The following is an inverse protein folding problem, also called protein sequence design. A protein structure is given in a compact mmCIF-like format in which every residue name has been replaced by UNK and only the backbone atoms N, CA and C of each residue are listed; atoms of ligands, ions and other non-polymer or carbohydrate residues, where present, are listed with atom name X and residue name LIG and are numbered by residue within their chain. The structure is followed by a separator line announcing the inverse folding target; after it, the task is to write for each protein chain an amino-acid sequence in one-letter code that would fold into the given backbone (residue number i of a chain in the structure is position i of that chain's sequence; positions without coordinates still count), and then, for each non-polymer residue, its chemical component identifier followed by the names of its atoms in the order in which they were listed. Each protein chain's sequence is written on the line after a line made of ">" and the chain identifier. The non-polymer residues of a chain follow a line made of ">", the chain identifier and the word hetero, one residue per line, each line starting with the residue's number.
data_IF_022254954031
#
_entry.id   IF_022254954031
#
_cell.length_a   1.000
_cell.length_b   1.000
_cell.length_c   1.000
_cell.angle_alpha   90.00
_cell.angle_beta   90.00
_cell.angle_gamma   90.00
#
_symmetry.space_group_name_H-M   'P 1'
#
loop_
_entity.id
_entity.type
_entity.pdbx_description
1 polymer ?
#
# COMPACT_ATOMS: atom_id res chain seq x y z
N UNK A 1 7.36 14.64 -23.91
CA UNK A 1 7.03 15.16 -22.41
C UNK A 1 8.10 14.08 -21.54
N UNK A 2 8.16 15.43 -21.16
CA UNK A 2 9.19 15.11 -19.62
C UNK A 2 9.61 13.83 -18.89
N UNK A 3 10.34 13.68 -18.10
CA UNK A 3 10.31 12.00 -17.43
C UNK A 3 9.70 12.09 -15.63
N UNK A 4 9.27 13.92 -16.05
CA UNK A 4 8.87 13.88 -14.46
C UNK A 4 7.51 13.51 -13.87
N UNK A 5 6.81 13.07 -15.43
CA UNK A 5 4.96 12.55 -15.58
C UNK A 5 5.28 11.54 -14.59
N UNK A 6 5.83 10.78 -14.78
CA UNK A 6 5.65 9.18 -13.79
C UNK A 6 5.63 8.93 -12.51
N UNK A 7 6.80 10.35 -12.13
CA UNK A 7 6.50 10.85 -10.70
C UNK A 7 5.99 11.75 -10.17
N UNK A 8 5.44 12.17 -11.10
CA UNK A 8 4.65 13.69 -10.84
C UNK A 8 3.92 13.92 -9.07
N UNK A 9 3.32 12.54 -8.74
CA UNK A 9 2.31 12.41 -7.28
C UNK A 9 3.47 12.48 -6.09
N UNK A 10 4.55 11.88 -6.36
CA UNK A 10 5.89 11.61 -5.58
C UNK A 10 6.32 12.41 -5.36
N UNK A 11 7.00 13.16 -6.67
CA UNK A 11 7.14 14.29 -5.96
C UNK A 11 6.59 15.64 -5.30
N UNK A 12 5.59 15.91 -6.15
CA UNK A 12 4.98 16.51 -4.36
C UNK A 12 5.24 16.62 -3.50
N UNK A 13 5.10 15.63 -2.49
CA UNK A 13 5.59 15.00 -1.60
C UNK A 13 6.50 16.07 -1.02
N UNK A 14 7.51 16.56 -2.03
CA UNK A 14 8.53 17.33 -1.57
C UNK A 14 8.46 18.86 -2.33
N UNK A 15 7.82 18.88 -3.37
CA UNK A 15 7.68 20.63 -3.55
C UNK A 15 6.58 20.90 -2.57
N UNK A 16 5.64 20.33 -2.87
CA UNK A 16 4.15 20.93 -2.04
C UNK A 16 4.59 21.24 -0.43
N UNK A 17 5.55 20.10 0.08
CA UNK A 17 6.07 20.37 0.97
C UNK A 17 7.12 21.43 1.26
N UNK A 18 7.69 22.00 0.56
CA UNK A 18 8.83 23.67 0.55
C UNK A 18 9.76 22.81 0.25
N UNK A 19 9.77 21.61 0.12
CA UNK A 19 11.45 20.99 0.24
C UNK A 19 12.14 20.94 -0.85
N UNK A 20 11.47 21.01 -1.79
CA UNK A 20 12.21 21.59 -3.49
C UNK A 20 11.62 22.75 -3.92
N UNK A 21 12.59 23.60 -4.76
CA UNK A 21 12.09 24.45 -5.55
C UNK A 21 11.25 23.93 -6.75
N UNK A 22 11.34 23.59 -7.41
CA UNK A 22 10.92 22.86 -8.76
C UNK A 22 10.89 21.13 -8.40
N UNK A 23 9.56 20.43 -9.85
CA UNK A 23 9.87 19.24 -9.70
C UNK A 23 10.89 18.55 -10.40
N UNK A 24 11.76 19.40 -11.13
CA UNK A 24 13.06 19.14 -11.33
C UNK A 24 13.90 18.26 -10.54
N UNK A 25 13.92 19.50 -9.32
CA UNK A 25 14.88 19.29 -8.24
C UNK A 25 14.57 18.15 -7.40
N UNK A 26 12.94 18.15 -7.29
CA UNK A 26 12.51 16.77 -6.22
C UNK A 26 12.94 15.62 -7.18
N UNK A 27 12.54 15.49 -8.27
CA UNK A 27 13.44 14.23 -9.28
C UNK A 27 14.68 14.32 -9.35
N UNK A 28 15.58 15.33 -9.11
CA UNK A 28 16.98 14.92 -9.08
C UNK A 28 16.90 14.22 -7.79
N UNK A 29 16.72 14.88 -6.54
CA UNK A 29 16.83 14.58 -5.05
C UNK A 29 16.76 12.64 -4.65
N UNK A 30 15.27 12.36 -5.38
CA UNK A 30 14.72 11.09 -5.45
C UNK A 30 15.48 10.16 -6.15
N UNK A 31 15.94 10.65 -7.65
CA UNK A 31 17.37 10.08 -7.99
C UNK A 31 18.56 9.57 -7.77
N UNK A 32 19.05 10.76 -6.73
CA UNK A 32 20.27 10.64 -6.16
C UNK A 32 20.26 8.96 -5.69
N UNK A 33 19.50 8.93 -4.61
CA UNK A 33 18.80 7.98 -3.55
C UNK A 33 18.85 6.33 -4.83
N UNK A 34 20.06 5.56 -3.81
CA UNK A 34 20.11 3.82 -4.46
C UNK A 34 20.24 3.23 -3.61
N UNK A 35 18.93 2.21 -3.44
CA UNK A 35 18.50 1.54 -2.59
C UNK A 35 19.14 0.12 -2.53
N UNK A 36 19.80 -0.55 -1.87
CA UNK A 36 19.85 -2.46 -1.86
C UNK A 36 18.86 -3.02 -0.78
N UNK A 37 18.10 -3.82 -1.55
CA UNK A 37 17.45 -4.93 -0.88
C UNK A 37 18.00 -5.70 -0.16
N UNK A 38 18.35 -5.76 0.85
CA UNK A 38 19.28 -7.33 1.25
C UNK A 38 18.39 -8.52 1.60
N UNK A 39 18.30 -9.47 0.85
CA UNK A 39 17.47 -10.44 1.20
C UNK A 39 18.32 -11.87 1.88
N UNK A 40 18.40 -12.10 3.18
CA UNK A 40 19.17 -13.37 3.39
C UNK A 40 18.36 -14.44 3.20
N UNK A 41 19.14 -15.40 2.83
CA UNK A 41 19.04 -16.85 2.67
C UNK A 41 18.09 -17.20 3.86
N UNK A 42 17.83 -17.23 5.41
CA UNK A 42 16.74 -17.08 6.29
C UNK A 42 15.26 -17.13 5.83
N UNK A 43 15.17 -15.87 4.90
CA UNK A 43 13.81 -15.31 4.59
C UNK A 43 13.60 -15.82 3.02
N UNK A 44 14.71 -16.03 2.39
CA UNK A 44 14.51 -16.63 0.84
C UNK A 44 12.71 -17.32 0.91
N UNK A 45 12.75 -18.61 0.88
CA UNK A 45 11.69 -19.41 0.76
C UNK A 45 11.08 -19.15 2.19
N UNK A 46 10.49 -18.01 2.57
CA UNK A 46 9.43 -18.12 3.37
C UNK A 46 8.46 -16.87 3.28
N UNK A 47 7.01 -17.35 3.18
CA UNK A 47 5.98 -16.29 3.08
C UNK A 47 6.48 -14.79 3.28
N UNK A 48 6.59 -14.46 4.27
CA UNK A 48 6.42 -13.19 4.91
C UNK A 48 7.88 -11.98 4.10
N UNK A 49 9.01 -13.16 3.94
CA UNK A 49 10.11 -12.68 3.41
C UNK A 49 10.38 -12.67 2.01
N UNK A 50 9.46 -13.16 1.04
CA UNK A 50 9.33 -13.41 -0.09
C UNK A 50 9.00 -11.50 -0.45
N UNK A 51 7.64 -11.44 0.11
CA UNK A 51 6.16 -10.42 0.48
C UNK A 51 7.05 -9.46 0.69
N UNK A 52 7.79 -8.95 1.77
CA UNK A 52 8.79 -8.15 2.39
C UNK A 52 9.88 -7.47 1.51
N UNK A 53 10.62 -8.54 0.55
CA UNK A 53 11.29 -8.22 -0.33
C UNK A 53 10.55 -7.66 -1.79
N UNK A 54 9.54 -8.05 -2.00
CA UNK A 54 8.87 -7.80 -3.66
C UNK A 54 8.05 -6.38 -3.21
N UNK A 55 8.04 -6.55 -2.26
CA UNK A 55 7.15 -4.98 -1.85
C UNK A 55 7.86 -3.46 -1.42
N UNK A 56 9.16 -4.28 -0.91
CA UNK A 56 10.15 -3.16 -0.69
C UNK A 56 10.73 -2.78 -2.37
N UNK A 57 11.19 -3.86 -3.00
CA UNK A 57 11.31 -3.56 -4.23
C UNK A 57 10.53 -2.23 -5.26
N UNK A 58 8.73 -3.08 -5.07
CA UNK A 58 8.29 -2.44 -5.66
C UNK A 58 7.90 -1.12 -5.55
N UNK A 59 7.62 -0.70 -4.30
CA UNK A 59 7.44 1.05 -4.02
C UNK A 59 8.67 1.63 -3.81
N UNK A 60 10.09 1.33 -3.54
CA UNK A 60 11.25 1.53 -3.48
C UNK A 60 11.12 2.11 -5.13
N UNK A 61 11.31 1.17 -5.99
CA UNK A 61 11.51 1.87 -7.17
C UNK A 61 10.70 2.35 -8.05
N UNK A 62 9.85 2.49 -7.60
CA UNK A 62 8.69 3.96 -7.48
C UNK A 62 8.79 5.32 -7.38
N UNK A 63 9.72 5.22 -6.32
CA UNK A 63 10.19 6.26 -5.65
C UNK A 63 11.46 6.63 -5.89
N UNK A 64 12.48 6.06 -6.03
CA UNK A 64 13.94 6.00 -5.76
C UNK A 64 14.62 5.68 -7.49
N UNK A 65 15.69 6.60 -7.73
CA UNK A 65 16.07 6.25 -9.03
C UNK A 65 17.10 5.12 -9.38
N UNK A 66 17.57 3.90 -8.27
CA UNK A 66 18.10 2.81 -8.12
C UNK A 66 17.60 1.88 -7.23
N UNK A 67 16.90 0.99 -7.12
CA UNK A 67 16.86 -0.13 -6.35
C UNK A 67 17.86 -1.20 -7.12
N UNK A 68 18.58 -2.54 -6.33
CA UNK A 68 19.08 -3.41 -5.96
C UNK A 68 18.39 -4.36 -4.97
N UNK A 69 18.10 -5.76 -5.55
CA UNK A 69 17.89 -6.80 -4.81
C UNK A 69 19.39 -7.44 -4.65
N UNK A 70 19.70 -7.65 -3.49
CA UNK A 70 21.09 -8.51 -3.07
C UNK A 70 20.54 -9.87 -2.48
N UNK A 71 20.59 -10.91 -3.06
CA UNK A 71 20.43 -12.46 -2.47
C UNK A 71 21.50 -13.39 -2.77
N UNK A 72 22.26 -14.23 -2.08
CA UNK A 72 22.85 -14.86 -2.56
C UNK A 72 22.43 -16.44 -3.36
N UNK A 73 21.28 -16.67 -3.22
CA UNK A 73 20.68 -17.83 -4.08
C UNK A 73 19.57 -16.96 -4.94
N UNK A 74 18.53 -17.97 -5.22
CA UNK A 74 17.22 -17.80 -5.77
C UNK A 74 16.25 -18.87 -5.30
N UNK A 75 14.53 -18.54 -5.10
CA UNK A 75 13.99 -19.47 -5.20
C UNK A 75 12.47 -19.18 -5.59
N UNK A 76 11.93 -19.93 -5.86
CA UNK A 76 10.84 -20.25 -6.71
C UNK A 76 9.54 -19.27 -5.66
N UNK A 77 8.94 -18.67 -6.42
CA UNK A 77 7.87 -17.50 -5.75
C UNK A 77 7.08 -18.68 -4.90
N UNK A 78 6.61 -18.69 -3.67
CA UNK A 78 5.80 -19.35 -3.12
C UNK A 78 4.10 -18.78 -3.35
N UNK A 79 4.46 -18.17 -3.19
CA UNK A 79 2.89 -17.48 -4.69
C UNK A 79 3.05 -17.00 -5.96
N UNK A 80 1.84 -17.53 -6.82
CA UNK A 80 2.22 -17.33 -8.74
C UNK A 80 1.84 -15.99 -8.78
N UNK A 81 2.73 -15.14 -8.98
CA UNK A 81 2.53 -13.57 -9.88
C UNK A 81 2.99 -13.70 -11.11
N UNK A 82 1.95 -12.45 -11.84
CA UNK A 82 2.24 -12.24 -12.91
C UNK A 82 3.96 -11.49 -13.34
N UNK A 83 4.69 -11.87 -12.76
CA UNK A 83 6.21 -11.02 -12.58
C UNK A 83 7.04 -12.22 -12.83
N UNK A 84 7.19 -13.40 -13.12
CA UNK A 84 7.86 -14.46 -13.31
C UNK A 84 7.86 -15.86 -12.35
N UNK A 85 8.71 -16.86 -12.50
CA UNK A 85 8.41 -17.85 -11.33
C UNK A 85 9.60 -17.70 -10.18
N UNK A 86 10.37 -17.32 -10.51
CA UNK A 86 11.62 -16.96 -8.74
C UNK A 86 11.49 -15.76 -8.44
N UNK A 87 12.07 -15.40 -7.09
CA UNK A 87 12.16 -14.11 -6.53
C UNK A 87 13.34 -12.86 -7.44
N UNK A 88 13.89 -13.58 -7.83
CA UNK A 88 15.15 -12.82 -8.79
C UNK A 88 14.07 -12.49 -10.11
N UNK A 89 13.43 -13.09 -10.91
CA UNK A 89 13.24 -12.76 -11.95
C UNK A 89 11.85 -11.86 -11.94
N UNK A 90 11.10 -12.35 -10.66
CA UNK A 90 10.37 -10.72 -10.30
C UNK A 90 10.35 -9.59 -9.65
N UNK A 91 11.81 -9.89 -9.21
CA UNK A 91 12.42 -8.73 -8.62
C UNK A 91 12.89 -7.36 -10.28
N UNK A 92 12.99 -8.55 -11.31
CA UNK A 92 13.65 -8.10 -12.59
C UNK A 92 12.74 -7.46 -13.12
N UNK A 93 11.55 -7.60 -13.27
CA UNK A 93 10.10 -7.24 -13.75
C UNK A 93 9.61 -5.98 -13.13
N UNK A 94 9.87 -5.82 -11.60
CA UNK A 94 9.36 -5.42 -10.81
C UNK A 94 10.39 -4.01 -11.42
N UNK A 95 11.76 -4.20 -12.53
CA UNK A 95 12.52 -2.95 -12.72
C UNK A 95 13.59 -2.94 -11.77
N UNK A 96 13.54 -3.47 -10.64
CA UNK A 96 15.29 -3.56 -10.02
C UNK A 96 16.48 -4.47 -10.61
N UNK A 97 17.24 -4.35 -10.46
CA UNK A 97 18.71 -4.70 -10.69
C UNK A 97 18.84 -5.93 -9.81
N UNK A 98 19.27 -6.82 -10.01
CA UNK A 98 19.32 -8.34 -8.82
C UNK A 98 20.86 -8.69 -8.67
N UNK A 99 22.07 -9.01 -7.75
CA UNK A 99 22.87 -8.83 -7.34
C UNK A 99 22.98 -9.79 -6.31
N UNK A 100 24.25 -10.72 -6.51
CA UNK A 100 25.07 -11.22 -5.37
C UNK A 100 26.03 -10.19 -3.92
N UNK A 101 25.79 -9.42 -4.50
CA UNK A 101 26.66 -8.26 -3.51
C UNK A 101 26.28 -7.09 -3.05
N UNK A 102 26.01 -6.77 -1.85
CA UNK A 102 26.39 -5.32 -1.62
C UNK A 102 26.84 -4.37 -2.78
N UNK A 103 25.94 -2.76 -3.29
CA UNK A 103 26.66 -2.02 -3.87
C UNK A 103 27.28 -0.59 -3.09
N UNK A 104 28.46 -0.62 -3.73
CA UNK A 104 29.34 0.10 -2.61
C UNK A 104 28.69 1.75 -3.17
N UNK A 105 27.89 1.74 -3.95
CA UNK A 105 27.17 3.28 -4.17
C UNK A 105 25.98 3.14 -3.57
N UNK A 106 25.56 2.10 -2.85
CA UNK A 106 24.21 2.31 -2.39
C UNK A 106 24.22 2.93 -1.20
N UNK A 107 23.25 4.38 -1.53
CA UNK A 107 23.08 5.28 0.14
C UNK A 107 22.51 5.03 1.14
N UNK A 108 21.83 3.63 1.03
CA UNK A 108 20.34 3.26 1.58
C UNK A 108 20.35 1.01 1.59
N UNK A 109 20.48 1.44 2.99
CA UNK A 109 20.31 -0.30 2.60
C UNK A 109 18.89 -1.02 3.59
N UNK A 110 17.86 -1.47 3.17
CA UNK A 110 16.42 -2.50 3.56
C UNK A 110 17.21 -3.68 3.97
N UNK A 111 17.02 -4.14 4.91
CA UNK A 111 17.93 -5.62 5.08
C UNK A 111 16.08 -6.19 5.73
N UNK A 112 16.66 -7.82 5.09
CA UNK A 112 15.51 -8.59 5.46
C UNK A 112 15.90 -9.73 5.69
N UNK A 113 15.73 -10.23 6.90
CA UNK A 113 16.46 -11.87 7.70
C UNK A 113 17.68 -11.56 8.11
N UNK A 114 18.66 -12.35 8.52
CA UNK A 114 19.77 -12.89 8.76
C UNK A 114 20.86 -11.59 8.04
N UNK A 115 20.98 -10.45 7.59
CA UNK A 115 22.25 -10.11 6.56
C UNK A 115 23.45 -8.96 6.99
N UNK A 116 24.28 -9.33 6.71
CA UNK A 116 25.61 -7.91 7.33
C UNK A 116 24.66 -6.45 6.90
N UNK A 117 25.37 -5.69 7.89
CA UNK A 117 25.25 -4.10 7.59
C UNK A 117 25.66 -3.96 6.15
N UNK A 118 25.11 -3.02 5.20
CA UNK A 118 25.48 -2.38 4.27
C UNK A 118 25.91 -1.46 4.23
N UNK A 119 25.23 -0.53 3.38
CA UNK A 119 25.82 0.96 3.39
C UNK A 119 25.85 1.83 4.77
N UNK A 120 26.05 3.30 4.54
CA UNK A 120 26.09 3.93 5.68
C UNK A 120 24.93 3.83 6.51
N UNK A 121 23.78 3.96 5.86
CA UNK A 121 22.38 4.16 6.54
C UNK A 121 21.46 2.69 6.40
N UNK A 122 21.32 2.15 7.49
CA UNK A 122 20.49 0.68 7.44
C UNK A 122 19.16 0.60 7.92
N UNK A 123 18.06 0.29 7.32
CA UNK A 123 16.83 0.11 8.32
C UNK A 123 16.66 -1.87 8.05
N UNK A 124 16.09 -2.55 9.10
CA UNK A 124 15.74 -3.62 9.15
C UNK A 124 14.33 -3.92 9.24
N UNK A 125 13.57 -4.77 8.03
CA UNK A 125 12.43 -5.08 8.38
C UNK A 125 12.28 -6.52 9.64
N UNK A 126 11.42 -6.05 10.32
CA UNK A 126 10.98 -6.86 11.45
C UNK A 126 9.49 -7.97 11.04
N UNK A 127 9.58 -8.67 11.71
CA UNK A 127 7.87 -9.28 12.04
C UNK A 127 7.82 -10.58 13.01
N UNK A 128 6.64 -10.70 13.55
CA UNK A 128 6.66 -11.88 13.95
C UNK A 128 5.05 -12.36 14.29
N UNK A 129 4.93 -13.01 13.20
CA UNK A 129 3.40 -12.99 13.18
C UNK A 129 2.38 -11.84 12.69
N UNK A 130 1.56 -11.36 13.37
CA UNK A 130 0.80 -10.14 13.00
C UNK A 130 1.33 -8.89 13.74
N UNK A 131 2.81 -9.18 14.21
CA UNK A 131 3.03 -7.76 14.32
C UNK A 131 3.96 -7.73 13.38
N UNK A 132 4.20 -6.25 12.52
CA UNK A 132 5.45 -6.43 11.52
C UNK A 132 5.69 -4.65 11.70
N UNK A 133 7.15 -4.22 10.91
CA UNK A 133 7.24 -3.09 10.99
C UNK A 133 8.92 -2.94 10.54
N UNK A 134 9.48 -2.13 11.57
CA UNK A 134 11.38 -1.81 11.20
C UNK A 134 11.84 -1.63 12.54
N UNK A 135 12.97 -2.26 12.47
CA UNK A 135 14.25 -2.36 13.62
C UNK A 135 15.22 -1.29 13.46
N UNK A 136 15.76 -0.46 14.24
CA UNK A 136 16.91 -0.02 13.91
C UNK A 136 18.22 -0.84 14.29
N UNK A 137 17.98 -2.01 15.52
CA UNK A 137 18.94 -2.75 16.28
C UNK A 137 18.74 -3.97 15.41
N UNK A 138 19.86 -4.81 15.47
CA UNK A 138 20.09 -6.45 15.01
C UNK A 138 19.62 -7.63 15.88
N UNK A 139 19.10 -7.16 17.12
CA UNK A 139 19.25 -7.68 18.69
C UNK A 139 17.99 -8.77 18.53
N UNK A 140 16.90 -8.18 17.89
CA UNK A 140 15.17 -9.04 17.43
C UNK A 140 15.74 -9.91 16.11
N UNK A 141 15.54 -11.42 16.58
CA UNK A 141 14.92 -12.39 15.50
C UNK A 141 14.22 -11.78 14.57
N UNK A 142 13.88 -11.95 13.68
CA UNK A 142 12.78 -12.05 12.70
C UNK A 142 11.87 -13.77 13.51
N UNK A 143 10.69 -13.57 13.76
CA UNK A 143 9.60 -14.57 14.35
C UNK A 143 8.99 -15.43 13.30
N UNK A 144 7.74 -15.67 13.14
CA UNK A 144 7.27 -16.86 12.62
C UNK A 144 6.76 -15.66 10.81
N UNK A 145 7.28 -16.62 9.66
CA UNK A 145 7.38 -16.06 8.57
C UNK A 145 6.41 -16.48 7.79
N UNK A 146 5.08 -16.77 7.76
CA UNK A 146 4.32 -17.75 7.37
C UNK A 146 3.53 -16.93 6.86
N UNK A 147 2.98 -15.72 7.83
CA UNK A 147 2.33 -14.81 7.72
C UNK A 147 2.74 -13.63 6.49
N UNK A 148 2.48 -13.78 4.95
CA UNK A 148 2.81 -12.88 4.28
C UNK A 148 2.44 -11.05 4.39
N UNK A 149 1.19 -10.85 5.03
CA UNK A 149 0.59 -9.80 4.99
C UNK A 149 1.87 -9.02 6.18
N UNK A 150 2.18 -9.26 6.96
CA UNK A 150 3.58 -8.97 7.78
C UNK A 150 4.63 -8.69 7.13
N UNK A 151 5.19 -9.36 6.15
CA UNK A 151 6.36 -9.31 5.00
C UNK A 151 5.74 -7.86 4.34
N UNK A 152 3.96 -7.52 3.76
CA UNK A 152 3.58 -6.73 3.07
C UNK A 152 4.29 -4.90 3.19
N UNK A 153 3.85 -5.74 4.91
CA UNK A 153 3.90 -4.29 5.80
C UNK A 153 5.10 -4.00 6.01
N UNK A 154 6.00 -4.46 6.83
CA UNK A 154 7.80 -4.35 7.05
C UNK A 154 8.24 -3.98 5.76
N UNK A 155 7.92 -4.18 4.44
CA UNK A 155 8.71 -4.28 3.28
C UNK A 155 8.11 -2.26 3.19
N UNK A 156 6.97 -2.18 3.10
CA UNK A 156 6.57 -0.77 2.54
C UNK A 156 7.09 0.00 3.93
N UNK A 157 7.13 0.00 5.21
CA UNK A 157 6.85 1.03 5.96
C UNK A 157 9.04 0.86 5.90
N UNK A 158 9.65 -0.21 5.68
CA UNK A 158 11.40 -0.15 5.47
C UNK A 158 11.56 0.88 4.31
N UNK A 159 10.97 1.13 3.03
CA UNK A 159 10.93 1.91 2.38
C UNK A 159 10.33 3.30 2.73
N UNK A 160 9.51 3.54 3.83
CA UNK A 160 8.98 4.87 4.34
C UNK A 160 10.40 5.02 5.05
N UNK A 161 10.89 4.88 5.91
CA UNK A 161 11.94 5.20 6.40
C UNK A 161 13.07 5.73 5.09
N UNK A 162 13.60 4.99 4.43
CA UNK A 162 14.44 5.89 3.69
C UNK A 162 13.67 7.03 2.72
N UNK A 163 12.29 7.31 2.23
CA UNK A 163 12.05 8.26 2.29
C UNK A 163 11.83 9.26 3.26
N UNK A 164 11.92 9.45 4.38
CA UNK A 164 11.87 10.37 5.35
C UNK A 164 13.58 10.74 5.74
N UNK A 165 14.40 10.12 4.89
CA UNK A 165 15.73 10.84 4.64
C UNK A 165 15.39 11.54 3.56
N UNK A 166 15.11 11.09 2.58
CA UNK A 166 14.98 12.80 1.85
C UNK A 166 14.11 13.10 1.65
N UNK A 167 12.82 13.46 2.45
CA UNK A 167 12.02 14.30 2.76
C UNK A 167 13.13 15.33 4.45
N UNK A 168 14.01 14.67 5.06
CA UNK A 168 14.74 15.62 6.13
C UNK A 168 15.91 16.00 5.49
N UNK A 169 16.33 15.48 4.02
CA UNK A 169 17.46 15.97 3.00
C UNK A 169 18.67 15.27 4.00
N UNK A 170 19.05 14.61 4.57
CA UNK A 170 19.55 14.26 5.65
C UNK A 170 19.51 12.61 6.20
N UNK A 171 20.53 12.08 6.32
CA UNK A 171 20.14 10.36 6.89
C UNK A 171 19.63 11.31 8.70
N UNK A 172 18.28 10.39 8.72
CA UNK A 172 17.73 10.56 9.84
C UNK A 172 18.26 9.37 10.65
N UNK A 173 18.33 9.14 12.00
CA UNK A 173 18.39 7.65 12.79
C UNK A 173 16.76 6.85 12.25
N UNK A 174 17.02 5.52 11.82
CA UNK A 174 15.75 4.50 12.00
C UNK A 174 14.93 4.74 13.41
N UNK A 175 13.60 4.70 12.82
CA UNK A 175 13.00 4.76 14.08
C UNK A 175 12.32 3.23 14.06
N UNK A 176 12.01 2.44 15.10
CA UNK A 176 11.58 1.88 15.49
C UNK A 176 9.96 1.73 15.45
N UNK A 177 9.17 1.08 14.53
CA UNK A 177 7.69 1.64 13.71
C UNK A 177 6.92 0.07 13.58
N UNK A 178 6.40 -0.38 14.73
CA UNK A 178 5.74 -1.83 14.84
C UNK A 178 4.27 -1.65 14.98
N UNK A 179 3.47 -1.93 14.37
CA UNK A 179 2.43 -2.28 14.61
C UNK A 179 1.42 -3.57 14.75
N UNK A 180 0.63 -4.34 15.34
CA UNK A 180 0.04 -5.52 14.95
C UNK A 180 -0.86 -4.92 14.11
N UNK A 181 -1.05 -5.81 12.85
CA UNK A 181 -2.34 -6.17 11.84
C UNK A 181 -3.52 -6.73 12.61
N UNK A 182 -3.05 -7.00 13.86
CA UNK A 182 -4.44 -7.75 13.97
C UNK A 182 -5.43 -7.13 15.26
N UNK A 183 -4.38 -5.97 15.80
CA UNK A 183 -5.22 -5.15 16.52
C UNK A 183 -4.59 -3.78 16.23
N UNK A 184 -4.56 -3.02 14.75
CA UNK A 184 -3.90 -2.14 14.62
C UNK A 184 -3.99 -0.66 15.35
N UNK A 185 -5.20 -0.91 16.58
CA UNK A 185 -5.12 0.60 16.98
C UNK A 185 -4.01 0.33 18.47
N UNK A 186 -3.92 -0.56 19.14
CA UNK A 186 -3.29 -1.05 20.07
C UNK A 186 -1.57 -0.85 20.01
N UNK A 187 -0.75 -0.55 20.87
CA UNK A 187 0.60 -0.61 21.00
C UNK A 187 0.94 -1.92 20.74
N UNK A 188 1.99 -2.30 19.89
CA UNK A 188 2.36 -3.36 19.34
C UNK A 188 3.01 -4.14 20.65
N UNK A 189 2.51 -5.19 21.11
CA UNK A 189 2.75 -5.91 22.32
C UNK A 189 3.42 -7.61 21.54
N UNK A 190 4.41 -8.26 22.43
CA UNK A 190 5.05 -9.30 21.83
C UNK A 190 3.71 -10.68 22.53
N UNK A 191 3.15 -9.43 23.69
CA UNK A 191 1.65 -10.69 24.74
C UNK A 191 0.41 -11.35 23.77
N UNK A 192 0.57 -10.08 22.50
CA UNK A 192 -0.51 -9.79 22.06
C UNK A 192 -0.20 -9.84 20.47
N UNK A 193 0.63 -11.01 20.05
CA UNK A 193 0.90 -11.13 18.60
C UNK A 193 0.22 -11.84 17.62
N UNK A 194 -1.33 -12.08 17.74
CA UNK A 194 -2.32 -11.97 17.24
C UNK A 194 -2.70 -13.74 17.10
N UNK A 195 -3.92 -14.09 16.51
CA UNK A 195 -4.00 -15.92 16.30
C UNK A 195 -2.88 -16.41 15.59
N UNK A 196 -2.79 -17.49 15.67
CA UNK A 196 -2.18 -18.68 15.02
C UNK A 196 -3.38 -19.31 14.14
N UNK A 197 -4.49 -19.26 14.49
CA UNK A 197 -5.80 -19.64 13.17
C UNK A 197 -6.41 -18.59 13.25
N UNK A 198 -7.01 -18.22 11.68
CA UNK A 198 -7.64 -17.48 11.76
C UNK A 198 -8.20 -17.94 10.17
N UNK A 199 -9.37 -17.22 9.49
CA UNK A 199 -10.02 -17.45 8.76
C UNK A 199 -10.05 -15.80 7.33
N UNK A 200 -9.74 -16.12 6.13
CA UNK A 200 -9.47 -15.23 5.53
C UNK A 200 -10.86 -15.07 4.72
N UNK A 201 -11.26 -14.06 4.02
CA UNK A 201 -12.46 -14.34 2.86
C UNK A 201 -12.49 -14.85 1.84
N UNK A 202 -13.36 -15.70 1.23
CA UNK A 202 -13.03 -16.17 -0.06
C UNK A 202 -13.59 -15.58 -1.03
N UNK A 203 -14.98 -14.28 -0.27
CA UNK A 203 -15.13 -13.83 -1.18
C UNK A 203 -15.37 -12.11 -1.10
N UNK A 204 -15.26 -11.29 -1.97
CA UNK A 204 -14.30 -10.04 -1.94
C UNK A 204 -14.88 -9.07 -2.75
N UNK A 205 -15.51 -7.53 -2.58
CA UNK A 205 -15.53 -6.93 -3.74
C UNK A 205 -14.39 -5.75 -3.40
N UNK A 206 -14.31 -5.37 -5.09
CA UNK A 206 -13.28 -4.57 -4.76
C UNK A 206 -14.02 -3.56 -5.15
N UNK A 207 -13.89 -2.05 -5.09
CA UNK A 207 -14.31 -1.20 -5.87
C UNK A 207 -13.19 0.28 -5.83
N UNK A 208 -13.08 0.73 -6.78
CA UNK A 208 -11.92 1.67 -7.64
C UNK A 208 -10.59 0.95 -6.72
N UNK A 209 -9.75 0.85 -8.59
CA UNK A 209 -8.95 0.06 -8.60
C UNK A 209 -7.70 1.19 -8.84
N UNK A 210 -7.50 1.96 -8.05
CA UNK A 210 -6.82 3.14 -7.92
C UNK A 210 -5.42 2.74 -7.26
N UNK A 211 -4.80 4.04 -6.28
CA UNK A 211 -3.87 3.50 -5.72
C UNK A 211 -3.63 2.58 -4.45
N UNK A 212 -4.89 2.85 -4.18
CA UNK A 212 -5.54 2.08 -2.92
C UNK A 212 -6.26 0.33 -3.29
N UNK A 213 -6.98 0.47 -4.33
CA UNK A 213 -7.19 -0.48 -4.42
C UNK A 213 -6.60 -1.53 -5.49
N UNK A 214 -5.35 -0.86 -5.75
CA UNK A 214 -4.45 -2.59 -6.16
C UNK A 214 -3.22 -2.88 -5.29
N UNK A 215 -3.15 -1.91 -4.07
CA UNK A 215 -2.82 -2.07 -2.76
C UNK A 215 -2.91 -3.05 -2.01
N UNK A 216 -4.84 -3.40 -2.14
CA UNK A 216 -5.37 -4.52 -1.52
C UNK A 216 -5.19 -5.63 -2.31
N UNK A 217 -5.68 -5.79 -3.26
CA UNK A 217 -5.21 -6.86 -4.61
C UNK A 217 -3.53 -7.51 -4.29
N UNK A 218 -2.56 -6.54 -4.74
CA UNK A 218 -1.37 -6.74 -3.78
C UNK A 218 -1.27 -7.78 -2.83
N UNK A 219 -1.76 -7.26 -1.97
CA UNK A 219 -2.07 -7.77 -0.45
C UNK A 219 -2.53 -9.29 -0.59
N UNK A 220 -3.63 -9.44 -1.74
CA UNK A 220 -4.01 -10.74 -1.63
C UNK A 220 -3.24 -11.53 -2.31
N UNK A 221 -3.00 -11.11 -3.09
CA UNK A 221 -1.52 -12.06 -3.94
C UNK A 221 -0.91 -12.85 -3.28
N UNK A 222 -0.64 -12.04 -2.01
CA UNK A 222 0.33 -12.98 -1.34
C UNK A 222 -0.27 -13.90 -0.40
N UNK A 223 -1.61 -13.96 -0.29
CA UNK A 223 -2.67 -15.30 0.87
C UNK A 223 -3.04 -15.69 -0.37
N UNK A 224 -2.15 -17.41 0.22
CA UNK A 224 -2.40 -18.59 -0.66
C UNK A 224 -3.60 -19.44 0.17
N UNK A 225 -4.35 -20.02 -0.47
CA UNK A 225 -5.51 -20.90 0.50
C UNK A 225 -5.41 -21.88 -0.44
N UNK A 226 -6.57 -22.54 -0.27
CA UNK A 226 -7.13 -23.41 -0.62
C UNK A 226 -8.90 -23.52 -1.10
N UNK A 227 -9.67 -23.85 -2.01
CA UNK A 227 -10.27 -24.25 -2.04
C UNK A 227 -10.99 -22.92 -3.13
N UNK A 228 -12.56 -22.53 -3.62
CA UNK A 228 -13.07 -21.37 -4.50
C UNK A 228 -13.13 -19.86 -3.69
N UNK A 229 -12.38 -18.96 -4.45
CA UNK A 229 -12.13 -17.96 -4.13
C UNK A 229 -12.06 -16.66 -4.93
N UNK A 230 -13.52 -15.70 -4.72
CA UNK A 230 -14.07 -14.78 -5.85
C UNK A 230 -13.44 -13.53 -5.05
N UNK A 231 -13.02 -12.65 -6.10
CA UNK A 231 -12.80 -11.24 -6.10
C UNK A 231 -14.03 -10.43 -7.45
N UNK A 232 -14.70 -9.78 -6.64
CA UNK A 232 -15.82 -8.91 -7.61
C UNK A 232 -14.37 -7.09 -7.47
N UNK A 233 -14.17 -7.17 -8.95
CA UNK A 233 -13.52 -5.99 -8.92
C UNK A 233 -14.40 -5.25 -10.05
N UNK A 234 -14.63 -3.85 -9.80
CA UNK A 234 -15.46 -2.66 -9.98
C UNK A 234 -14.79 -1.44 -10.12
N UNK A 235 -14.24 -1.13 -11.32
CA UNK A 235 -13.79 0.54 -11.78
C UNK A 235 -13.68 0.80 -13.37
N UNK A 236 -13.66 2.04 -13.39
CA UNK A 236 -13.95 1.98 -14.84
C UNK A 236 -13.16 2.88 -16.01
N UNK A 237 -11.70 3.02 -15.61
CA UNK A 237 -10.54 3.98 -15.76
C UNK A 237 -9.51 2.67 -16.18
N UNK A 238 -8.82 3.28 -17.17
CA UNK A 238 -8.05 2.84 -17.57
C UNK A 238 -6.47 3.44 -17.03
N UNK A 239 -5.18 2.44 -17.12
CA UNK A 239 -3.95 2.93 -16.46
C UNK A 239 -3.67 4.39 -17.18
N UNK A 240 -2.99 5.43 -16.58
CA UNK A 240 -2.18 6.02 -17.03
C UNK A 240 -0.82 6.30 -16.55
N UNK A 241 -0.09 7.56 -17.00
CA UNK A 241 1.68 7.38 -16.76
C UNK A 241 1.78 7.12 -15.33
N UNK A 242 0.88 8.40 -14.95
CA UNK A 242 1.18 8.34 -13.21
C UNK A 242 0.92 7.12 -12.54
N UNK A 243 -0.09 5.91 -13.00
CA UNK A 243 -0.08 5.04 -12.43
C UNK A 243 1.15 3.99 -11.82
N UNK A 244 2.27 4.65 -12.97
CA UNK A 244 3.47 3.82 -12.93
C UNK A 244 4.24 3.93 -12.17
N UNK A 245 3.82 5.27 -11.13
CA UNK A 245 4.93 5.53 -10.13
C UNK A 245 3.69 5.44 -8.85
N UNK A 246 2.79 5.16 -8.61
CA UNK A 246 1.58 5.39 -7.84
C UNK A 246 0.99 3.86 -6.87
N UNK A 247 1.05 2.99 -8.20
CA UNK A 247 0.17 2.06 -8.73
C UNK A 247 0.87 0.51 -8.17
N UNK A 248 0.48 -0.26 -7.27
CA UNK A 248 1.71 -1.45 -7.33
C UNK A 248 1.55 -2.65 -8.35
N UNK A 249 0.56 -2.82 -9.01
CA UNK A 249 0.08 -3.75 -9.81
C UNK A 249 0.69 -3.25 -11.49
N UNK A 250 1.25 -1.90 -11.74
CA UNK A 250 1.48 -1.32 -13.05
C UNK A 250 3.26 -1.69 -12.64
N UNK A 251 3.45 -2.46 -14.22
CA UNK A 251 4.92 -2.55 -14.22
C UNK A 251 5.32 -1.36 -15.10
N UNK A 252 6.96 -1.20 -15.26
CA UNK A 252 7.31 -0.23 -16.36
C UNK A 252 6.59 -0.99 -17.87
N UNK A 253 6.18 -0.04 -18.39
CA UNK A 253 5.96 -0.20 -19.66
C UNK A 253 4.26 -0.28 -19.67
N UNK A 254 3.83 -0.64 -18.57
CA UNK A 254 1.82 -1.15 -18.73
C UNK A 254 1.32 0.15 -19.31
N UNK A 255 1.85 1.51 -18.84
CA UNK A 255 1.14 2.78 -19.05
C UNK A 255 1.02 2.77 -20.66
N UNK A 256 1.78 2.50 -21.50
CA UNK A 256 1.68 2.12 -23.28
C UNK A 256 0.48 1.04 -23.87
N UNK A 257 0.37 0.89 -22.97
CA UNK A 257 -0.86 -0.67 -23.38
C UNK A 257 -2.27 0.14 -23.00
N UNK A 258 -2.80 1.20 -22.49
CA UNK A 258 -3.80 1.55 -21.82
C UNK A 258 -4.97 0.64 -21.72
N UNK A 259 -4.28 -0.50 -20.83
CA UNK A 259 -5.57 -1.13 -20.11
C UNK A 259 -6.11 -0.81 -18.97
N UNK A 260 -8.06 -1.43 -19.20
CA UNK A 260 -8.06 -1.08 -17.53
C UNK A 260 -7.84 -1.43 -16.34
N UNK A 261 -7.72 -0.68 -15.70
CA UNK A 261 -7.43 -1.23 -14.32
C UNK A 261 -7.97 -2.68 -13.63
N UNK A 262 -9.22 -2.74 -14.13
CA UNK A 262 -9.93 -4.04 -13.90
C UNK A 262 -8.89 -5.68 -14.12
N UNK A 263 -8.98 -5.32 -15.62
CA UNK A 263 -8.11 -6.12 -16.61
C UNK A 263 -6.64 -6.11 -15.99
N UNK A 264 -6.58 -5.29 -15.44
CA UNK A 264 -4.53 -5.41 -14.65
C UNK A 264 -5.10 -6.27 -13.33
N UNK A 265 -5.88 -6.00 -12.68
CA UNK A 265 -6.29 -6.44 -11.61
C UNK A 265 -6.03 -7.53 -11.36
N UNK A 266 -7.41 -8.66 -12.18
CA UNK A 266 -7.72 -9.58 -12.99
C UNK A 266 -6.27 -10.28 -12.58
N UNK A 267 -5.50 -10.05 -14.12
CA UNK A 267 -4.20 -10.74 -14.10
C UNK A 267 -3.67 -11.21 -13.16
N UNK A 268 -3.24 -10.43 -11.88
CA UNK A 268 -2.36 -10.36 -10.90
C UNK A 268 -3.44 -11.73 -10.24
N UNK A 269 -4.49 -11.51 -9.78
CA UNK A 269 -5.46 -12.16 -8.96
C UNK A 269 -5.70 -13.69 -9.46
N UNK A 270 -6.00 -13.84 -10.62
CA UNK A 270 -6.05 -15.16 -11.58
C UNK A 270 -4.85 -16.03 -11.45
N UNK A 271 -3.80 -15.67 -11.74
CA UNK A 271 -2.04 -15.89 -11.17
C UNK A 271 -2.13 -16.16 -9.89
N UNK A 272 -2.55 -14.88 -8.65
CA UNK A 272 -2.72 -15.73 -7.38
C UNK A 272 -3.64 -16.48 -6.97
N UNK A 273 -4.51 -17.26 -7.79
CA UNK A 273 -5.44 -18.54 -7.55
C UNK A 273 -6.88 -17.94 -6.81
N UNK A 274 -7.17 -16.91 -7.67
CA UNK A 274 -8.84 -16.00 -7.45
C UNK A 274 -9.36 -16.58 -8.21
N UNK A 275 -10.48 -16.39 -8.38
CA UNK A 275 -11.42 -16.06 -9.53
C UNK A 275 -11.80 -14.65 -9.74
N UNK A 276 -12.37 -14.37 -10.85
CA UNK A 276 -12.71 -12.99 -10.30
C UNK A 276 -13.71 -12.33 -11.41
N UNK A 277 -14.70 -11.66 -11.37
CA UNK A 277 -15.64 -10.89 -12.05
C UNK A 277 -15.35 -9.73 -12.12
N UNK A 278 -15.60 -9.07 -13.19
CA UNK A 278 -15.27 -7.61 -13.77
C UNK A 278 -16.36 -7.00 -13.60
N UNK A 279 -16.82 -5.78 -13.38
CA UNK A 279 -17.46 -4.73 -13.75
C UNK A 279 -17.10 -3.21 -14.26
N UNK A 280 -16.77 -3.35 -15.74
CA UNK A 280 -15.88 -2.05 -16.16
C UNK A 280 -16.80 -0.92 -16.63
N UNK A 281 -17.52 -0.43 -15.24
CA UNK A 281 -17.84 0.73 -15.63
C UNK A 281 -18.43 1.45 -14.04
N UNK A 282 -18.31 2.67 -14.01
CA UNK A 282 -18.58 3.69 -12.53
C UNK A 282 -19.37 2.94 -11.69
N UNK A 283 -19.15 3.10 -10.63
CA UNK A 283 -20.49 2.99 -9.48
C UNK A 283 -20.93 4.20 -8.95
N UNK A 284 -22.34 3.95 -9.93
CA UNK A 284 -23.55 5.25 -9.42
C UNK A 284 -24.72 5.02 -8.45
N UNK A 285 -24.39 4.22 -7.69
CA UNK A 285 -25.17 3.58 -6.57
C UNK A 285 -26.72 3.04 -6.88
N UNK A 286 -26.12 1.61 -7.91
CA UNK A 286 -27.15 1.04 -8.77
C UNK A 286 -26.89 -0.79 -8.77
N UNK A 287 -25.94 -1.13 -7.58
CA UNK A 287 -25.67 -2.07 -7.03
C UNK A 287 -27.04 -2.61 -6.25
N UNK A 288 -27.58 -3.78 -6.64
CA UNK A 288 -28.40 -4.73 -6.14
C UNK A 288 -27.62 -5.84 -5.64
N UNK A 289 -27.31 -5.62 -4.18
CA UNK A 289 -26.87 -7.30 -3.65
C UNK A 289 -27.61 -8.33 -3.74
N UNK A 290 -27.27 -9.79 -4.19
CA UNK A 290 -27.67 -10.70 -3.44
C UNK A 290 -27.71 -11.97 -3.01
N UNK A 291 -27.79 -12.82 -2.13
CA UNK A 291 -27.14 -13.95 -1.29
C UNK A 291 -25.90 -14.22 -2.15
N UNK A 292 -25.77 -13.99 -3.08
CA UNK A 292 -24.26 -14.80 -3.55
C UNK A 292 -23.17 -13.80 -3.77
N UNK A 293 -23.41 -12.55 -3.52
CA UNK A 293 -22.68 -11.37 -3.68
C UNK A 293 -21.70 -11.90 -2.44
N UNK A 294 -20.41 -11.11 -2.38
CA UNK A 294 -19.13 -10.72 -1.32
C UNK A 294 -19.97 -9.90 -0.11
N UNK A 295 -19.91 -10.61 0.92
CA UNK A 295 -20.05 -10.00 1.92
C UNK A 295 -19.58 -8.95 2.48
N UNK A 296 -18.17 -8.89 1.88
CA UNK A 296 -17.15 -7.95 2.39
C UNK A 296 -17.01 -6.77 1.12
N UNK A 297 -17.35 -5.27 1.22
CA UNK A 297 -16.72 -4.71 0.23
C UNK A 297 -15.08 -3.80 0.47
N UNK A 298 -14.16 -3.85 -0.32
CA UNK A 298 -12.92 -3.14 0.15
C UNK A 298 -13.11 -1.69 -0.66
N UNK A 299 -13.51 -0.51 -0.27
CA UNK A 299 -13.37 0.46 -1.23
C UNK A 299 -11.81 1.68 -0.91
N UNK A 300 -11.15 1.51 -2.29
CA UNK A 300 -10.11 2.32 -2.90
C UNK A 300 -10.33 3.48 -3.27
N UNK A 301 -12.10 4.13 -3.26
CA UNK A 301 -12.63 5.65 -4.19
C UNK A 301 -11.35 6.70 -3.44
N UNK A 302 -11.25 7.47 -4.62
CA UNK A 302 -10.23 8.70 -3.90
C UNK A 302 -11.23 9.76 -3.54
N UNK A 303 -12.74 9.97 -3.75
CA UNK A 303 -13.97 10.82 -3.50
C UNK A 303 -14.76 10.80 -2.86
N UNK A 304 -15.37 11.69 -1.52
CA UNK A 304 -15.78 11.60 -0.71
C UNK A 304 -16.98 11.20 -1.03
N UNK A 305 -17.88 12.26 -2.27
CA UNK A 305 -19.52 11.97 -2.43
C UNK A 305 -19.28 10.23 -3.36
N UNK A 306 -18.65 9.52 -4.06
CA UNK A 306 -19.11 8.29 -3.95
C UNK A 306 -18.61 7.37 -2.92
N UNK A 307 -18.09 7.50 -2.04
CA UNK A 307 -17.84 6.93 -0.67
C UNK A 307 -19.19 6.84 0.35
N UNK A 308 -19.56 8.43 0.25
CA UNK A 308 -20.93 8.45 1.05
C UNK A 308 -22.59 8.08 0.37
N UNK A 309 -22.32 7.46 -1.10
CA UNK A 309 -23.44 6.87 -1.65
C UNK A 309 -22.70 5.41 -1.37
N UNK A 310 -21.59 4.77 -1.57
CA UNK A 310 -21.88 3.28 -1.20
C UNK A 310 -21.99 2.75 -0.05
N UNK A 311 -21.61 3.80 1.37
CA UNK A 311 -21.78 3.55 2.54
C UNK A 311 -23.15 3.20 2.50
N UNK A 312 -24.31 3.56 2.05
CA UNK A 312 -25.73 3.26 2.14
C UNK A 312 -25.75 1.79 1.43
N UNK A 313 -25.65 0.86 0.62
CA UNK A 313 -25.27 0.31 -0.19
C UNK A 313 -25.90 -0.91 0.79
N UNK A 314 -25.71 -1.43 1.59
CA UNK A 314 -26.46 -2.61 2.65
C UNK A 314 -25.36 -3.48 2.61
N UNK A 315 -23.98 -3.70 2.05
CA UNK A 315 -23.06 -4.49 2.45
C UNK A 315 -23.18 -4.77 4.19
N UNK A 316 -23.09 -6.25 4.02
CA UNK A 316 -22.94 -6.95 5.34
C UNK A 316 -21.82 -6.02 6.26
N UNK A 317 -20.81 -5.92 5.46
CA UNK A 317 -19.41 -5.40 5.55
C UNK A 317 -18.73 -4.30 4.41
N UNK A 318 -18.57 -2.86 4.96
CA UNK A 318 -17.39 -2.11 3.84
C UNK A 318 -16.68 -1.78 4.65
N UNK A 319 -15.03 -1.93 4.26
CA UNK A 319 -14.09 -1.64 5.09
C UNK A 319 -13.51 -0.08 3.92
N UNK A 320 -13.88 0.84 4.31
CA UNK A 320 -13.36 2.13 3.45
C UNK A 320 -11.75 2.71 3.81
N UNK A 321 -11.27 2.96 2.91
CA UNK A 321 -9.64 3.21 3.07
C UNK A 321 -9.66 4.47 2.45
N UNK A 322 -8.77 5.71 2.90
CA UNK A 322 -8.24 6.48 2.67
C UNK A 322 -7.17 7.12 3.28
N UNK A 323 -6.37 7.76 2.19
CA UNK A 323 -4.91 8.63 2.68
C UNK A 323 -4.95 10.03 2.66
N UNK A 324 -3.88 10.34 3.66
CA UNK A 324 -3.50 11.69 3.56
C UNK A 324 -3.41 12.18 1.86
N UNK A 325 -4.12 13.77 2.13
CA UNK A 325 -4.22 14.80 0.50
C UNK A 325 -3.04 14.99 0.15
N UNK A 326 -2.55 15.77 1.32
CA UNK A 326 -1.19 17.27 0.69
C UNK A 326 0.08 16.59 1.47
N UNK A 327 1.04 17.37 1.19
CA UNK A 327 2.57 17.03 1.54
C UNK A 327 2.90 16.92 3.04
N UNK A 328 2.00 17.54 4.14
CA UNK A 328 1.57 17.36 5.50
C UNK A 328 1.20 16.41 6.00
N UNK A 329 0.45 15.68 5.20
CA UNK A 329 -0.50 14.61 5.86
C UNK A 329 -0.17 12.76 5.05
N UNK A 330 0.15 13.24 4.08
CA UNK A 330 0.25 12.10 2.70
C UNK A 330 0.51 10.62 3.66
N UNK A 331 1.43 10.48 4.56
CA UNK A 331 0.96 9.28 5.44
C UNK A 331 -0.23 8.69 6.19
N UNK A 332 -0.87 9.78 6.24
CA UNK A 332 -2.25 9.52 7.49
C UNK A 332 -2.83 8.59 6.41
N UNK A 333 -3.26 7.31 7.50
CA UNK A 333 -3.86 5.98 7.35
C UNK A 333 -5.15 6.43 7.89
N UNK A 334 -6.31 6.68 7.30
CA UNK A 334 -8.02 6.49 7.91
C UNK A 334 -8.67 5.05 7.31
N UNK A 335 -9.09 4.46 7.67
CA UNK A 335 -10.09 3.54 8.15
C UNK A 335 -11.38 3.40 8.69
N UNK A 336 -12.32 3.19 7.65
CA UNK A 336 -13.66 3.17 8.34
C UNK A 336 -14.20 1.69 7.74
N UNK A 337 -14.97 1.04 8.79
CA UNK A 337 -16.11 -0.32 8.67
C UNK A 337 -17.32 0.28 9.04
N UNK A 338 -18.10 0.09 7.68
CA UNK A 338 -19.78 0.19 8.16
C UNK A 338 -20.22 -1.01 7.92
N UNK A 339 -21.29 -1.15 8.43
CA UNK A 339 -22.34 -2.62 8.66
C UNK A 339 -23.74 -2.42 8.16
N UNK A 340 -24.13 -2.85 7.49
CA UNK A 340 -25.08 -3.15 6.87
C UNK A 340 -25.66 -1.97 6.34
N UNK A 341 -24.99 -1.24 5.69
CA UNK A 341 -25.21 0.51 4.96
C UNK A 341 -26.00 1.59 6.06
N UNK A 342 -25.16 1.31 7.10
CA UNK A 342 -25.50 1.95 8.05
C UNK A 342 -24.38 3.18 8.83
N UNK A 343 -23.49 3.74 8.44
CA UNK A 343 -22.59 4.52 8.62
C UNK A 343 -22.72 5.31 9.69
N UNK A 344 -21.87 5.54 11.22
CA UNK A 344 -22.42 6.59 12.28
C UNK A 344 -22.17 7.83 11.63
N UNK A 345 -22.98 8.34 12.75
CA UNK A 345 -23.84 9.74 12.14
C UNK A 345 -21.94 10.86 12.58
N UNK A 346 -21.61 11.43 12.03
CA UNK A 346 -20.15 12.17 11.39
C UNK A 346 -18.85 11.14 11.32
N UNK A 347 -19.67 10.11 10.69
CA UNK A 347 -18.10 9.37 10.43
C UNK A 347 -17.32 10.08 9.50
N UNK A 348 -17.56 10.85 8.34
CA UNK A 348 -17.27 12.07 7.53
C UNK A 348 -17.69 13.11 8.26
N UNK A 349 -16.35 14.32 8.84
CA UNK A 349 -16.71 15.44 8.60
C UNK A 349 -16.16 16.23 7.49
N UNK A 350 -17.11 16.90 6.45
CA UNK A 350 -17.29 17.04 5.01
C UNK A 350 -16.71 18.74 4.74
N UNK A 351 -17.85 19.54 5.48
CA UNK A 351 -17.51 20.56 5.19
C UNK A 351 -15.94 21.47 5.46
N UNK A 352 -15.65 21.45 6.67
CA UNK A 352 -14.31 21.78 7.09
C UNK A 352 -12.92 21.13 6.35
N UNK A 353 -13.14 20.19 5.73
CA UNK A 353 -11.95 19.14 5.10
C UNK A 353 -11.84 19.94 3.02
N UNK A 354 -13.21 19.84 2.85
CA UNK A 354 -13.31 20.44 1.72
C UNK A 354 -12.79 22.10 1.13
N UNK A 355 -12.96 22.94 2.05
CA UNK A 355 -12.66 24.16 2.22
C UNK A 355 -10.57 24.44 2.65
N UNK A 356 -10.67 23.52 3.60
CA UNK A 356 -9.10 23.34 3.89
C UNK A 356 -8.08 22.90 2.52
N UNK A 357 -9.01 21.77 2.10
CA UNK A 357 -8.57 21.19 0.60
C UNK A 357 -8.33 22.73 -0.36
N UNK A 358 -9.36 23.18 -0.47
CA UNK A 358 -9.54 24.37 -1.64
C UNK A 358 -8.51 25.68 -1.17
N UNK A 359 -8.51 25.67 -0.07
CA UNK A 359 -7.36 26.76 0.12
C UNK A 359 -6.13 26.70 -0.28
N UNK A 360 -5.31 25.29 0.27
CA UNK A 360 -4.41 24.91 0.31
C UNK A 360 -3.90 24.27 -1.25
N UNK A 361 -4.75 24.21 -2.01
CA UNK A 361 -4.96 24.18 -3.70
C UNK A 361 -4.65 25.72 -4.00
N UNK A 362 -4.87 26.73 -3.42
CA UNK A 362 -4.78 27.88 -4.07
C UNK A 362 -3.13 28.33 -3.56
N UNK A 363 -3.30 27.89 -2.18
CA UNK A 363 -1.75 28.59 -2.01
C UNK A 363 -0.26 27.71 -2.79
N UNK A 364 -0.87 26.57 -3.62
CA UNK A 364 0.22 26.08 -4.35
C UNK A 364 0.08 26.58 -5.56
N UNK A 365 -1.10 26.93 -6.16
CA UNK A 365 -0.31 27.63 -7.59
C UNK A 365 0.28 28.52 -7.94
N UNK A 366 0.70 29.54 -7.26
CA UNK A 366 1.53 30.62 -7.11
C UNK A 366 2.63 30.42 -6.53
N UNK A 367 3.05 29.26 -6.40
CA UNK A 367 4.69 28.63 -6.24
C UNK A 367 5.10 28.52 -7.29
N UNK A 368 6.53 28.92 -7.54
CA UNK A 368 7.42 28.87 -8.26
C UNK A 368 7.84 27.17 -9.38
N UNK A 369 7.59 26.62 -8.01
CA UNK A 369 7.12 24.82 -9.36
C UNK A 369 6.08 24.95 -9.74
N UNK A 370 4.69 25.47 -10.05
CA UNK A 370 3.58 25.88 -10.30
C UNK A 370 3.42 26.31 -11.38
N UNK A 371 3.83 27.48 -11.52
CA UNK A 371 4.16 28.62 -12.74
C UNK A 371 5.18 27.94 -13.74
N UNK A 372 6.16 27.32 -13.12
CA UNK A 372 6.86 26.31 -14.04
C UNK A 372 6.05 25.33 -14.90
N UNK A 373 5.22 24.23 -13.93
CA UNK A 373 4.47 23.71 -14.91
C UNK A 373 3.41 24.14 -15.55
N UNK A 374 2.82 25.39 -15.66
CA UNK A 374 2.20 25.37 -16.22
C UNK A 374 2.72 25.76 -17.72
N UNK A 375 3.55 26.38 -17.63
CA UNK A 375 4.13 27.11 -19.23
C UNK A 375 4.30 24.77 -19.84
N UNK A 376 4.23 23.93 -19.12
CA UNK A 376 4.82 23.02 -19.84
C UNK A 376 2.99 22.42 -19.58
N UNK A 377 2.01 22.34 -18.98
CA UNK A 377 0.63 21.78 -18.98
C UNK A 377 -0.53 22.95 -19.29
N UNK A 378 -0.11 24.06 -19.34
CA UNK A 378 -0.94 24.80 -19.31
C UNK A 378 -1.75 25.18 -18.01
N UNK A 379 -2.80 26.27 -18.00
CA UNK A 379 -3.14 26.86 -16.36
C UNK A 379 -4.39 25.82 -16.31
N UNK A 380 -5.03 24.62 -16.86
CA UNK A 380 -5.94 23.90 -16.91
C UNK A 380 -4.96 23.04 -16.24
N UNK A 381 -4.27 22.31 -16.98
CA UNK A 381 -3.55 21.37 -16.58
C UNK A 381 -2.42 21.32 -15.02
N UNK A 382 -1.97 22.60 -15.03
CA UNK A 382 -1.59 23.07 -13.38
C UNK A 382 -2.76 23.20 -12.18
N UNK A 383 -4.12 23.80 -12.36
CA UNK A 383 -4.93 23.21 -11.76
C UNK A 383 -5.56 21.92 -11.20
N UNK A 384 -5.45 21.19 -12.47
CA UNK A 384 -5.90 19.54 -12.33
C UNK A 384 -4.67 18.95 -11.44
N UNK A 385 -3.37 19.58 -11.46
CA UNK A 385 -2.32 18.84 -10.90
C UNK A 385 -2.26 18.94 -9.81
N UNK A 386 -2.29 20.52 -8.74
CA UNK A 386 -2.77 20.98 -7.66
C UNK A 386 -3.69 20.55 -6.69
N UNK A 387 -4.88 19.77 -7.20
CA UNK A 387 -6.23 19.33 -6.92
C UNK A 387 -5.34 17.74 -6.81
N UNK A 388 -4.41 16.99 -7.67
CA UNK A 388 -4.38 15.50 -6.95
C UNK A 388 -3.24 15.32 -5.84
N UNK A 389 -4.11 14.59 -5.25
CA UNK A 389 -2.96 14.29 -3.93
C UNK A 389 -1.48 13.65 -4.24
N UNK A 390 -0.99 14.11 -3.03
CA UNK A 390 0.29 13.20 -3.10
C UNK A 390 0.13 11.74 -2.70
N UNK A 391 0.55 11.03 -3.67
CA UNK A 391 0.12 9.91 -3.32
C UNK A 391 1.65 8.94 -3.55
N UNK A 392 2.01 7.71 -2.72
CA UNK A 392 3.64 7.46 -2.72
C UNK A 392 3.29 5.73 -2.12
N UNK A 393 3.51 4.93 -3.18
CA UNK A 393 3.49 3.72 -3.26
C UNK A 393 3.80 2.79 -1.87
N UNK A 394 4.13 3.22 -1.34
CA UNK A 394 4.89 2.17 0.52
C UNK A 394 3.29 2.75 1.18
N UNK A 395 2.82 3.57 1.34
CA UNK A 395 1.60 4.45 2.14
C UNK A 395 0.46 3.38 1.54
N UNK A 396 0.41 2.99 0.63
CA UNK A 396 -0.71 2.02 -0.46
C UNK A 396 -0.63 1.04 -0.10
N UNK A 397 0.71 0.10 -0.01
CA UNK A 397 1.48 -0.93 0.45
C UNK A 397 0.95 -1.39 2.06
N UNK A 398 1.46 -0.40 2.48
CA UNK A 398 0.97 -0.46 4.01
C UNK A 398 -0.35 -0.44 4.45
N UNK A 399 -1.41 0.67 3.80
CA UNK A 399 -3.06 0.59 4.10
C UNK A 399 -2.98 -0.96 3.72
N UNK A 400 -2.85 -1.35 2.06
CA UNK A 400 -3.54 -2.87 2.13
C UNK A 400 -3.19 -3.60 3.38
N UNK A 401 -1.96 -3.71 3.81
CA UNK A 401 -1.78 -4.90 4.51
C UNK A 401 -2.71 -4.66 6.01
N UNK A 402 -3.17 -3.73 6.19
CA UNK A 402 -3.88 -3.25 7.30
C UNK A 402 -5.30 -3.66 7.26
N UNK A 403 -5.97 -2.84 6.26
CA UNK A 403 -7.67 -3.28 5.66
C UNK A 403 -7.65 -4.83 5.44
N UNK A 404 -6.51 -5.55 4.72
CA UNK A 404 -6.81 -7.10 4.51
C UNK A 404 -6.73 -7.79 6.24
N UNK A 405 -5.66 -7.00 6.66
CA UNK A 405 -5.80 -7.76 7.89
C UNK A 405 -6.74 -7.70 8.65
N UNK A 406 -7.65 -6.31 8.45
CA UNK A 406 -9.43 -6.04 9.07
C UNK A 406 -10.20 -6.74 8.61
N UNK A 407 -10.22 -7.35 7.57
CA UNK A 407 -11.21 -8.20 6.42
C UNK A 407 -10.50 -9.65 7.05
N UNK A 408 -9.43 -10.46 7.53
CA UNK A 408 -9.35 -11.29 8.28
C UNK A 408 -9.47 -11.46 9.09
N UNK A 409 -9.87 -10.19 10.23
CA UNK A 409 -10.63 -10.15 11.53
C UNK A 409 -11.94 -10.15 11.14
N UNK A 410 -12.84 -9.44 10.58
CA UNK A 410 -14.22 -10.50 10.40
C UNK A 410 -14.56 -11.29 10.24
N UNK A 411 -13.62 -12.40 9.05
CA UNK A 411 -13.74 -13.47 8.69
C UNK A 411 -13.88 -14.38 9.73
N UNK A 412 -12.91 -13.94 10.79
CA UNK A 412 -12.33 -14.98 11.59
C UNK A 412 -14.01 -14.65 12.83
N UNK A 413 -14.19 -13.66 12.06
CA UNK A 413 -15.54 -13.50 13.17
C UNK A 413 -15.53 -12.45 14.69
N UNK A 414 -14.02 -11.74 14.23
CA UNK A 414 -13.70 -10.77 15.55
C UNK A 414 -14.30 -9.16 14.64
N UNK A 415 -14.64 -8.36 15.64
CA UNK A 415 -15.22 -7.22 15.54
C UNK A 415 -14.03 -6.53 15.22
N UNK A 416 -13.90 -5.35 13.76
CA UNK A 416 -13.23 -4.32 13.00
C UNK A 416 -13.48 -2.98 13.64
N UNK A 417 -12.54 -2.14 13.51
CA UNK A 417 -11.98 -0.75 14.12
C UNK A 417 -13.77 -0.05 13.12
N UNK A 418 -14.79 0.67 13.64
CA UNK A 418 -15.38 1.36 13.65
C UNK A 418 -14.45 2.39 12.38
N UNK A 419 -13.62 3.20 13.51
CA UNK A 419 -12.91 4.40 12.52
C UNK A 419 -11.28 3.90 13.36
N UNK A 420 -10.17 3.83 12.31
CA UNK A 420 -8.91 3.82 12.66
C UNK A 420 -8.62 5.11 12.25
N UNK A 421 -7.29 5.93 12.51
CA UNK A 421 -6.38 6.55 11.81
C UNK A 421 -5.16 6.67 12.52
N UNK A 422 -4.33 6.42 11.55
CA UNK A 422 -3.01 6.40 11.80
C UNK A 422 -1.94 7.20 11.32
N UNK A 423 -0.54 7.45 11.57
CA UNK A 423 0.30 7.67 10.65
C UNK A 423 1.45 7.30 10.75
N UNK A 424 1.93 6.41 9.49
CA UNK A 424 2.76 5.62 8.95
C UNK A 424 4.11 5.99 9.52
N UNK A 425 4.42 7.31 9.78
CA UNK A 425 5.70 7.76 9.90
C UNK A 425 5.71 7.62 12.51
N UNK A 426 4.39 7.22 12.73
CA UNK A 426 4.54 7.13 13.99
C UNK A 426 3.15 6.01 14.20
N UNK A 427 3.16 5.28 13.22
CA UNK A 427 2.11 4.09 13.78
C UNK A 427 1.95 3.25 15.14
N UNK A 428 2.70 3.43 15.97
CA UNK A 428 2.14 3.52 17.43
C UNK A 428 1.29 4.23 18.29
N UNK A 429 0.88 5.05 17.22
CA UNK A 429 0.51 6.27 18.23
C UNK A 429 -1.42 6.28 17.20
N UNK A 430 -1.95 4.71 17.12
CA UNK A 430 -3.13 4.83 15.85
C UNK A 430 -4.53 5.35 17.16
N UNK A 431 -5.48 6.08 16.41
CA UNK A 431 -6.35 6.56 16.95
C UNK A 431 -7.91 5.41 16.83
N UNK A 432 -8.57 5.21 17.85
CA UNK A 432 -9.86 3.92 17.43
C UNK A 432 -10.63 5.23 17.49
N UNK A 433 -12.04 5.01 16.72
CA UNK A 433 -13.17 5.35 17.14
C UNK A 433 -14.35 4.40 17.61
N UNK A 434 -13.67 3.33 18.34
CA UNK A 434 -14.76 2.28 18.62
C UNK A 434 -14.72 0.46 17.32
N UNK A 435 -15.24 0.05 18.20
CA UNK A 435 -15.65 -1.59 17.45
C UNK A 435 -16.54 -1.56 16.91
N UNK A 436 -16.98 -2.15 15.67
CA UNK A 436 -18.14 -2.96 15.21
C UNK A 436 -18.40 -4.15 16.24
N UNK A 437 -19.72 -5.02 16.16
CA UNK A 437 -20.00 -5.91 16.75
C UNK A 437 -19.62 -7.32 15.96
N UNK A 438 -19.34 -7.89 16.36
CA UNK A 438 -18.64 -9.29 15.61
C UNK A 438 -19.46 -9.81 14.73
N UNK A 439 -19.37 -10.27 13.83
CA UNK A 439 -20.01 -10.86 12.62
C UNK A 439 -20.93 -12.39 13.67
N UNK A 440 -22.03 -11.91 13.08
CA UNK A 440 -22.90 -13.35 13.87
C UNK A 440 -22.90 -14.30 13.01
N UNK A 441 -22.44 -14.45 11.47
CA UNK A 441 -22.12 -15.97 11.02
C UNK A 441 -20.91 -16.17 10.43
N UNK A 442 -20.56 -16.74 9.73
CA UNK A 442 -19.66 -17.02 9.13
C UNK A 442 -20.19 -16.58 7.57
N UNK A 443 -19.14 -15.27 7.05
CA UNK A 443 -19.15 -14.80 5.95
C UNK A 443 -19.04 -15.29 4.67
N UNK A 444 -18.44 -16.13 4.36
CA UNK A 444 -17.56 -17.71 3.55
C UNK A 444 -15.91 -17.34 3.51
N UNK A 445 -15.10 -18.42 3.92
CA UNK A 445 -13.78 -17.90 4.49
C UNK A 445 -13.51 -19.70 4.37
N UNK A 446 -12.05 -19.55 4.42
CA UNK A 446 -10.95 -20.59 4.46
C UNK A 446 -10.27 -20.37 5.70
N UNK A 447 -10.27 -21.72 6.28
CA UNK A 447 -9.07 -21.22 7.63
C UNK A 447 -7.59 -21.44 7.33
N UNK A 448 -7.14 -20.30 7.79
CA UNK A 448 -4.88 -20.73 7.38
C UNK A 448 -5.11 -20.82 8.86
N UNK A 449 -3.57 -21.95 8.83
CA UNK A 449 -2.42 -22.13 10.72
C UNK A 449 -1.55 -21.60 10.05
N UNK A 450 -0.66 -20.11 10.97
CA UNK A 450 0.40 -20.11 11.15
C UNK A 450 1.65 -21.06 11.79
#
# INVERSE_FOLDING_TARGET
>A
MTKFWKRSRVTKALTDGGRAGSFEEAEARLNKVRVDVVLGDDQLATAAGQAAALTAVATARKCFGRVTLVMAGDAPLITILPIGETVKAAARRLGARVDTHASKLATHTIRIGNTPAGARWNVRCWWDRWLAGTRAFDDDRIGDSRLSVSGVFAGAVAVRQVFACVLAGRDIPVRDATVSLWTSWQRASMDEIGPERFDVPDKLWLLGLGHLGQAFVWTLCFLRGEGERLVVLQDNQKISEENEATSLLVLPGDEQLGEKKVRVADVWLKQAGWETSLIERRHVGDVALGDDDPPILLSGLDRLKPRLVLAKHGFPFMIDAGIGHGAGDFEGIQMRTIVNGKPPAGLWSEPAKAEEIEDGTKGLLDRPAYLELEQHVGECGKVSFAEASVAVPFVGAATGAIVIGQAIRLATLEPAPVFLQMELGAPDMATLGGLTEAPHSNLGSFSMRL
#
